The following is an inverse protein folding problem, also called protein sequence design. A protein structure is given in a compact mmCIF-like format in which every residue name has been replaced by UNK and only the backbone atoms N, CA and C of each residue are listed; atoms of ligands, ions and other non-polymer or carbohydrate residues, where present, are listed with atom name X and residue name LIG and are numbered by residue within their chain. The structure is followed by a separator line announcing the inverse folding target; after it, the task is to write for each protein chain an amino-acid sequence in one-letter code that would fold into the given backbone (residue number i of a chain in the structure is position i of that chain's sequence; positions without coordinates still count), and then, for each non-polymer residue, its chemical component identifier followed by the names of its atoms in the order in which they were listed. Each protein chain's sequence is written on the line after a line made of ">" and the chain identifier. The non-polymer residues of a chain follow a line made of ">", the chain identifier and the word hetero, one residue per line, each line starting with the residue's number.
data_IF_318538874226
#
_entry.id   IF_318538874226
#
_cell.length_a   1.000
_cell.length_b   1.000
_cell.length_c   1.000
_cell.angle_alpha   90.00
_cell.angle_beta   90.00
_cell.angle_gamma   90.00
#
_symmetry.space_group_name_H-M   'P 1'
#
loop_
_entity.id
_entity.type
_entity.pdbx_description
1 polymer ?
#
# COMPACT_ATOMS: atom_id res chain seq x y z
N UNK A 1 33.71 11.04 -1.53
CA UNK A 1 34.47 12.64 -0.51
C UNK A 1 34.65 12.34 0.50
N UNK A 2 35.85 12.59 0.89
CA UNK A 2 36.69 12.24 2.35
C UNK A 2 36.74 13.97 2.85
N UNK A 3 36.55 14.28 3.74
CA UNK A 3 37.27 15.46 4.42
C UNK A 3 38.22 14.83 5.19
N UNK A 4 39.49 15.45 5.12
CA UNK A 4 40.14 15.27 6.03
C UNK A 4 40.65 16.84 7.35
N UNK A 5 40.39 16.80 8.51
CA UNK A 5 40.59 17.96 8.90
C UNK A 5 41.95 17.21 9.92
N UNK A 6 42.83 18.51 9.81
CA UNK A 6 44.01 17.87 10.77
C UNK A 6 44.55 19.02 11.56
N UNK A 7 44.81 18.84 13.06
CA UNK A 7 45.00 19.68 14.08
C UNK A 7 45.87 18.84 15.10
N UNK A 8 46.96 19.76 15.53
CA UNK A 8 48.27 18.84 15.89
C UNK A 8 48.04 18.27 17.50
N UNK A 9 48.59 16.90 16.93
CA UNK A 9 48.69 15.63 17.47
C UNK A 9 47.50 14.89 18.20
N UNK A 10 46.73 14.76 17.21
CA UNK A 10 45.63 13.49 17.17
C UNK A 10 44.85 12.71 16.13
N UNK A 11 45.40 11.93 15.73
CA UNK A 11 44.64 11.54 14.17
C UNK A 11 43.60 11.01 14.44
N UNK A 12 42.24 11.48 14.26
CA UNK A 12 40.85 11.00 14.42
C UNK A 12 40.39 10.73 13.32
N UNK A 13 40.28 9.02 12.85
CA UNK A 13 39.55 8.57 11.52
C UNK A 13 38.40 8.37 11.64
N UNK A 14 37.43 9.69 11.09
CA UNK A 14 36.16 9.20 10.96
C UNK A 14 35.56 8.43 10.00
N UNK A 15 35.63 7.40 10.77
CA UNK A 15 35.25 5.66 9.48
C UNK A 15 33.60 6.10 9.09
N UNK A 16 33.05 6.05 7.87
CA UNK A 16 31.41 6.02 7.54
C UNK A 16 30.94 4.66 8.09
N UNK A 17 30.64 5.64 9.30
CA UNK A 17 29.13 4.31 9.95
C UNK A 17 28.49 4.15 9.45
N UNK A 18 28.15 2.67 8.84
CA UNK A 18 26.90 2.15 8.47
C UNK A 18 26.07 2.67 9.33
N UNK A 19 24.97 3.12 8.62
CA UNK A 19 23.49 3.57 9.14
C UNK A 19 22.76 1.95 9.06
N UNK A 20 23.19 1.55 10.33
CA UNK A 20 22.12 0.56 10.96
C UNK A 20 20.60 1.46 11.20
N UNK A 21 19.82 1.32 10.18
CA UNK A 21 18.81 2.06 11.09
C UNK A 21 17.74 0.05 11.39
N UNK A 22 18.00 0.20 12.90
CA UNK A 22 17.31 -0.13 13.89
C UNK A 22 16.35 -0.37 13.83
N UNK A 23 15.08 -1.24 13.49
CA UNK A 23 13.52 -1.14 14.02
C UNK A 23 13.01 -0.52 15.19
N UNK A 24 12.48 0.48 15.04
CA UNK A 24 12.13 0.89 16.09
C UNK A 24 10.40 -0.21 16.67
N UNK A 25 10.81 -0.48 17.56
CA UNK A 25 9.57 -1.34 18.25
C UNK A 25 8.78 -0.55 18.98
N UNK A 26 7.10 -1.03 18.47
CA UNK A 26 6.32 -1.49 19.16
C UNK A 26 6.30 -0.96 20.66
N UNK A 27 5.88 0.26 20.62
CA UNK A 27 5.75 1.07 22.41
C UNK A 27 4.75 2.01 22.39
N UNK A 28 3.91 1.64 22.03
CA UNK A 28 2.40 2.99 22.39
C UNK A 28 2.16 2.37 23.78
N UNK A 29 2.41 2.91 24.49
CA UNK A 29 2.02 2.21 25.80
C UNK A 29 0.41 2.74 26.70
N UNK A 30 -0.03 1.70 27.34
CA UNK A 30 -1.08 1.80 28.05
C UNK A 30 -0.65 3.20 29.28
N UNK A 31 -2.09 3.64 29.12
CA UNK A 31 -1.97 5.29 29.90
C UNK A 31 -3.22 5.33 29.95
N UNK A 32 -3.75 4.32 30.47
CA UNK A 32 -5.81 4.79 31.38
C UNK A 32 -5.77 3.41 32.25
N UNK A 33 -4.93 3.39 33.44
CA UNK A 33 -5.58 3.10 34.44
C UNK A 33 -5.74 4.04 35.33
N UNK A 34 -6.68 4.33 36.36
CA UNK A 34 -7.06 4.58 37.49
C UNK A 34 -8.24 6.37 37.28
N UNK A 35 -8.68 6.47 37.14
CA UNK A 35 -9.48 7.31 37.51
C UNK A 35 -10.72 6.95 38.07
N UNK A 36 -11.08 7.10 39.50
CA UNK A 36 -12.26 6.32 40.44
C UNK A 36 -13.30 6.63 39.65
N UNK A 37 -14.72 6.33 39.93
CA UNK A 37 -15.98 6.44 40.08
C UNK A 37 -16.47 7.60 40.35
N UNK A 38 -16.95 8.20 39.74
CA UNK A 38 -18.03 9.45 39.88
C UNK A 38 -19.52 8.87 38.91
N UNK A 39 -19.97 8.59 39.92
CA UNK A 39 -21.98 8.83 39.39
C UNK A 39 -22.28 9.85 38.94
N UNK A 40 -22.53 10.40 37.85
CA UNK A 40 -23.87 11.73 38.05
C UNK A 40 -25.08 11.15 36.90
N UNK A 41 -26.28 11.27 37.21
CA UNK A 41 -27.32 10.84 36.67
C UNK A 41 -28.12 12.45 35.91
N UNK A 42 -28.83 11.67 34.81
CA UNK A 42 -29.83 12.74 34.38
C UNK A 42 -29.16 13.42 33.27
N UNK A 43 -30.02 12.97 31.87
CA UNK A 43 -30.49 13.33 31.09
C UNK A 43 -30.56 13.20 29.75
N UNK A 44 -31.23 11.92 29.34
CA UNK A 44 -31.22 11.33 27.67
C UNK A 44 -32.32 11.93 27.26
N UNK A 45 -31.79 13.63 26.86
CA UNK A 45 -32.70 14.35 25.98
C UNK A 45 -31.76 13.72 24.52
N UNK A 46 -33.21 12.84 24.09
CA UNK A 46 -33.17 12.35 22.71
C UNK A 46 -32.93 13.26 21.77
N UNK A 47 -32.16 14.13 21.46
CA UNK A 47 -31.93 14.69 20.03
C UNK A 47 -32.21 13.55 18.82
N UNK A 48 -33.26 13.67 18.38
CA UNK A 48 -33.90 13.25 17.34
C UNK A 48 -32.97 13.88 15.82
N UNK A 49 -31.35 13.77 16.43
CA UNK A 49 -30.89 14.25 15.16
C UNK A 49 -31.97 13.20 13.77
N UNK A 50 -32.50 14.64 12.77
CA UNK A 50 -33.25 13.81 11.80
C UNK A 50 -31.86 12.88 11.40
N UNK A 51 -32.34 12.01 11.18
CA UNK A 51 -31.21 10.69 9.70
C UNK A 51 -31.10 11.45 8.70
N UNK A 52 -30.89 12.72 8.14
CA UNK A 52 -31.01 13.13 6.75
C UNK A 52 -29.72 12.04 6.08
N UNK A 53 -28.44 11.92 6.69
CA UNK A 53 -27.94 10.78 6.23
C UNK A 53 -27.65 9.62 6.52
N UNK A 54 -28.64 8.92 7.06
CA UNK A 54 -29.03 7.12 7.12
C UNK A 54 -29.27 7.00 5.33
N UNK A 55 -30.29 7.92 5.08
CA UNK A 55 -30.80 7.70 3.73
C UNK A 55 -29.67 7.17 2.73
N UNK A 56 -28.37 7.72 2.71
CA UNK A 56 -27.40 7.51 2.09
C UNK A 56 -26.83 6.03 2.02
N UNK A 57 -26.89 5.63 3.50
CA UNK A 57 -26.66 3.89 3.54
C UNK A 57 -28.00 2.95 3.76
N UNK A 58 -28.65 3.21 2.89
CA UNK A 58 -29.82 2.56 2.38
C UNK A 58 -29.80 2.15 0.76
N UNK A 59 -29.34 3.16 -0.15
CA UNK A 59 -28.68 3.26 -1.43
C UNK A 59 -28.51 2.00 -1.76
N UNK A 60 -28.73 1.25 -2.84
CA UNK A 60 -27.85 -0.26 -3.49
C UNK A 60 -26.31 0.58 -3.42
N UNK A 61 -25.46 -0.30 -3.90
CA UNK A 61 -24.19 -0.51 -4.17
C UNK A 61 -24.37 0.20 -5.52
N UNK A 62 -23.14 1.19 -6.13
CA UNK A 62 -22.52 1.00 -6.83
C UNK A 62 -21.42 0.79 -7.13
N UNK A 63 -20.48 -0.47 -7.28
CA UNK A 63 -18.99 -0.42 -7.29
C UNK A 63 -18.94 -0.89 -8.87
N UNK A 64 -17.94 -0.45 -9.10
CA UNK A 64 -16.96 -0.54 -10.53
C UNK A 64 -18.40 -0.59 -11.36
N UNK A 65 -19.13 0.81 -11.07
CA UNK A 65 -20.02 1.06 -12.39
C UNK A 65 -21.32 0.22 -12.45
N UNK A 66 -21.47 -1.34 -11.75
CA UNK A 66 -22.69 -1.77 -11.50
C UNK A 66 -23.25 -1.68 -10.45
N UNK A 67 -24.94 -2.00 -10.62
CA UNK A 67 -25.84 -2.32 -8.98
C UNK A 67 -26.40 -1.45 -9.02
N UNK A 68 -27.50 -1.74 -8.40
CA UNK A 68 -28.86 -1.38 -8.48
C UNK A 68 -29.18 0.45 -8.31
N UNK A 69 -28.07 1.05 -7.77
CA UNK A 69 -27.78 2.38 -7.51
C UNK A 69 -27.24 3.16 -8.31
N UNK A 70 -26.41 2.46 -9.42
CA UNK A 70 -25.87 3.18 -10.36
C UNK A 70 -26.83 4.55 -11.22
N UNK A 71 -27.96 3.82 -11.60
CA UNK A 71 -28.58 4.90 -12.31
C UNK A 71 -29.25 6.20 -11.24
N UNK A 72 -29.28 5.76 -9.87
CA UNK A 72 -29.85 6.91 -8.90
C UNK A 72 -28.65 7.95 -9.00
N UNK A 73 -27.38 7.43 -8.78
CA UNK A 73 -26.20 8.01 -8.42
C UNK A 73 -25.78 8.85 -9.33
N UNK A 74 -26.09 8.23 -11.19
CA UNK A 74 -26.28 9.20 -12.39
C UNK A 74 -27.08 9.89 -12.54
N UNK A 75 -28.23 10.22 -11.86
CA UNK A 75 -29.71 11.09 -11.69
C UNK A 75 -29.66 11.65 -13.29
N UNK A 76 -29.92 11.22 -14.23
CA UNK A 76 -29.49 11.22 -15.51
C UNK A 76 -28.75 12.07 -15.84
N UNK A 77 -27.40 11.79 -15.58
CA UNK A 77 -26.45 12.54 -15.97
C UNK A 77 -25.50 11.88 -17.28
N UNK A 78 -25.42 11.88 -17.98
CA UNK A 78 -24.76 11.07 -19.38
C UNK A 78 -23.52 10.87 -19.42
N UNK A 79 -23.12 12.09 -18.92
CA UNK A 79 -21.19 12.05 -18.58
C UNK A 79 -21.01 10.91 -17.34
N UNK A 80 -21.60 10.33 -16.62
CA UNK A 80 -21.24 10.13 -15.25
C UNK A 80 -22.13 8.44 -15.48
N UNK A 81 -23.11 8.35 -16.28
CA UNK A 81 -23.47 7.13 -17.09
C UNK A 81 -22.21 6.77 -18.35
N UNK A 82 -21.63 6.94 -19.16
CA UNK A 82 -20.63 7.02 -19.68
C UNK A 82 -18.84 6.50 -18.49
N UNK A 83 -18.94 7.11 -17.37
CA UNK A 83 -17.81 6.95 -16.56
C UNK A 83 -18.34 5.35 -15.81
N UNK A 84 -19.42 5.24 -15.66
CA UNK A 84 -19.55 3.64 -15.04
C UNK A 84 -19.51 2.60 -15.91
N UNK A 85 -20.14 2.86 -17.14
CA UNK A 85 -19.73 2.21 -18.38
C UNK A 85 -18.62 1.60 -18.87
N UNK A 86 -17.63 2.66 -18.41
CA UNK A 86 -16.29 2.45 -18.71
C UNK A 86 -15.39 1.94 -17.73
N UNK A 87 -16.14 1.81 -16.46
CA UNK A 87 -15.62 1.38 -14.97
C UNK A 87 -15.72 -0.13 -15.20
N UNK A 88 -17.29 -0.51 -15.76
CA UNK A 88 -17.72 -1.84 -15.63
C UNK A 88 -17.17 -2.96 -16.21
N UNK A 89 -16.81 -1.85 -17.89
CA UNK A 89 -15.68 -2.91 -19.06
C UNK A 89 -14.60 -2.99 -18.66
N UNK A 90 -14.04 -2.40 -17.66
CA UNK A 90 -12.49 -2.19 -17.16
C UNK A 90 -12.56 -2.73 -15.34
N UNK A 91 -13.88 -3.52 -14.89
CA UNK A 91 -13.57 -4.28 -13.72
C UNK A 91 -13.14 -5.36 -13.42
N UNK A 92 -12.86 -6.42 -14.12
CA UNK A 92 -11.67 -7.90 -14.17
C UNK A 92 -10.32 -7.30 -14.48
N UNK A 93 -9.87 -6.14 -15.10
CA UNK A 93 -8.57 -5.69 -14.87
C UNK A 93 -8.41 -4.78 -13.52
N UNK A 94 -9.14 -3.95 -13.42
CA UNK A 94 -8.81 -3.42 -11.94
C UNK A 94 -8.72 -4.35 -10.51
N UNK A 95 -9.95 -5.39 -10.60
CA UNK A 95 -10.01 -6.69 -9.82
C UNK A 95 -8.67 -6.96 -9.91
N UNK A 96 -7.85 -7.88 -11.04
CA UNK A 96 -6.58 -8.69 -10.88
C UNK A 96 -5.28 -7.66 -11.03
N UNK A 97 -5.56 -6.32 -11.20
CA UNK A 97 -4.45 -5.31 -10.68
C UNK A 97 -4.80 -4.49 -9.28
N UNK A 98 -5.42 -4.99 -8.21
CA UNK A 98 -6.05 -4.97 -7.20
C UNK A 98 -5.36 -6.47 -6.46
N UNK A 99 -5.89 -7.58 -6.47
CA UNK A 99 -5.31 -8.67 -6.11
C UNK A 99 -3.68 -8.94 -6.61
N UNK A 100 -2.88 -8.41 -7.78
CA UNK A 100 -1.21 -8.33 -7.86
C UNK A 100 -0.78 -7.50 -7.18
N UNK A 101 -1.20 -6.78 -6.90
CA UNK A 101 -1.04 -5.32 -5.35
C UNK A 101 -1.06 -6.02 -4.43
N UNK A 102 -2.24 -6.53 -4.05
CA UNK A 102 -1.97 -7.20 -2.60
C UNK A 102 -1.00 -8.24 -2.16
N UNK A 103 -0.97 -9.03 -3.72
CA UNK A 103 0.70 -9.83 -3.05
C UNK A 103 1.49 -9.43 -3.29
N UNK A 104 1.90 -8.45 -4.20
CA UNK A 104 3.04 -7.85 -3.87
C UNK A 104 3.64 -6.70 -2.75
N UNK A 105 2.06 -6.51 -2.05
CA UNK A 105 2.45 -5.81 -0.75
C UNK A 105 2.64 -6.85 0.61
N UNK A 106 2.24 -8.23 0.46
CA UNK A 106 2.03 -8.78 1.45
C UNK A 106 3.23 -10.20 1.33
N UNK A 107 3.60 -10.53 0.41
CA UNK A 107 4.52 -11.79 0.27
C UNK A 107 5.93 -11.44 0.35
N UNK A 108 6.50 -9.94 0.32
CA UNK A 108 7.46 -10.12 -0.39
C UNK A 108 8.48 -10.99 0.92
N UNK A 109 8.33 -10.08 2.01
CA UNK A 109 8.85 -10.84 3.54
C UNK A 109 8.90 -12.30 3.44
N UNK A 110 7.42 -12.55 3.47
CA UNK A 110 6.95 -14.33 3.79
C UNK A 110 8.21 -14.93 2.66
N UNK A 111 8.72 -14.70 1.64
CA UNK A 111 9.44 -15.71 0.75
C UNK A 111 11.08 -15.47 1.07
N UNK A 112 11.59 -14.03 1.35
CA UNK A 112 12.47 -13.77 2.43
C UNK A 112 12.79 -14.34 3.19
N UNK A 113 12.05 -15.05 4.16
CA UNK A 113 12.11 -16.00 5.28
C UNK A 113 12.55 -17.17 4.54
N UNK A 114 12.39 -17.70 3.80
CA UNK A 114 12.31 -19.06 2.50
C UNK A 114 13.63 -18.86 2.21
N UNK A 115 14.47 -17.90 2.09
CA UNK A 115 16.06 -17.54 1.07
C UNK A 115 15.29 -17.68 -0.26
N UNK A 116 13.83 -17.24 -0.43
CA UNK A 116 13.79 -17.21 -1.79
C UNK A 116 13.08 -15.51 -2.59
N UNK A 117 13.08 -15.22 -3.17
CA UNK A 117 12.93 -13.85 -4.00
C UNK A 117 11.71 -14.23 -5.14
N UNK A 118 10.73 -13.73 -4.78
CA UNK A 118 9.57 -13.81 -5.74
C UNK A 118 9.66 -12.90 -6.64
N UNK A 119 9.98 -13.10 -7.93
CA UNK A 119 9.79 -12.21 -9.07
C UNK A 119 8.35 -12.30 -9.86
N UNK A 120 7.81 -11.34 -10.90
CA UNK A 120 6.96 -11.24 -11.36
C UNK A 120 7.12 -11.60 -13.01
N UNK A 121 6.26 -12.60 -13.47
CA UNK A 121 7.23 -12.51 -15.41
C UNK A 121 5.74 -11.77 -15.93
N UNK A 122 6.84 -11.38 -17.10
CA UNK A 122 5.21 -10.75 -17.97
C UNK A 122 4.43 -11.01 -18.28
N UNK A 123 4.13 -12.43 -18.29
CA UNK A 123 2.39 -12.78 -18.38
C UNK A 123 1.56 -12.36 -16.85
N UNK A 124 2.47 -12.12 -16.04
CA UNK A 124 1.51 -11.48 -14.59
C UNK A 124 1.76 -12.72 -13.76
N UNK A 125 2.33 -14.14 -14.30
CA UNK A 125 2.98 -14.66 -13.18
C UNK A 125 3.44 -14.55 -11.99
N UNK A 126 3.59 -15.25 -11.01
CA UNK A 126 4.71 -15.01 -10.24
C UNK A 126 5.91 -16.70 -10.23
N UNK A 127 6.95 -16.32 -10.08
CA UNK A 127 8.70 -17.14 -9.77
C UNK A 127 9.24 -16.95 -8.66
N UNK A 128 9.48 -17.90 -7.96
CA UNK A 128 10.48 -17.99 -7.21
C UNK A 128 11.67 -18.26 -7.38
N UNK A 129 13.07 -17.40 -7.00
CA UNK A 129 14.20 -17.83 -7.35
C UNK A 129 14.74 -18.22 -6.00
N UNK A 130 16.01 -18.67 -6.03
CA UNK A 130 17.20 -18.85 -4.85
C UNK A 130 17.64 -17.26 -5.10
N UNK A 131 17.77 -16.94 -3.64
CA UNK A 131 18.94 -15.51 -3.57
C UNK A 131 19.65 -15.16 -4.45
N UNK A 132 20.74 -16.50 -4.73
CA UNK A 132 21.64 -16.62 -5.29
C UNK A 132 21.62 -16.60 -6.98
N UNK A 133 20.21 -17.02 -7.75
CA UNK A 133 19.50 -17.16 -8.77
C UNK A 133 19.21 -16.24 -9.11
N UNK A 134 18.45 -15.22 -8.01
CA UNK A 134 18.48 -14.19 -8.72
C UNK A 134 19.15 -12.73 -8.45
N UNK A 135 20.26 -13.07 -8.07
CA UNK A 135 21.56 -12.12 -7.77
C UNK A 135 22.24 -12.46 -9.50
N UNK A 136 22.48 -13.55 -9.76
CA UNK A 136 22.98 -13.18 -11.11
C UNK A 136 22.08 -13.12 -12.02
N UNK A 137 20.97 -13.48 -12.12
CA UNK A 137 19.77 -12.80 -12.99
C UNK A 137 19.37 -11.08 -13.02
N UNK A 138 19.97 -10.58 -11.48
CA UNK A 138 20.33 -9.38 -11.80
C UNK A 138 21.34 -8.61 -12.17
N UNK A 139 22.33 -9.63 -12.39
CA UNK A 139 23.92 -8.78 -13.04
C UNK A 139 23.72 -9.10 -13.85
N UNK A 140 23.09 -10.21 -15.03
CA UNK A 140 22.72 -10.18 -16.17
C UNK A 140 21.44 -9.20 -17.08
N UNK A 141 21.09 -8.48 -15.80
CA UNK A 141 20.40 -7.58 -16.74
C UNK A 141 18.80 -7.90 -16.69
N UNK A 142 18.48 -9.55 -16.73
CA UNK A 142 16.91 -10.06 -17.08
C UNK A 142 15.99 -9.59 -15.88
N UNK A 143 16.17 -9.32 -14.52
CA UNK A 143 15.70 -8.69 -13.44
C UNK A 143 15.76 -7.46 -13.44
N UNK A 144 14.52 -6.35 -13.41
CA UNK A 144 14.67 -5.19 -13.15
C UNK A 144 13.52 -5.05 -12.18
N UNK A 145 13.88 -3.90 -10.84
CA UNK A 145 13.47 -3.25 -9.88
C UNK A 145 12.56 -2.34 -10.91
N UNK A 146 11.17 -2.33 -10.66
CA UNK A 146 9.81 -1.76 -11.14
C UNK A 146 9.45 -0.99 -9.63
N UNK A 147 9.17 -0.18 -9.60
CA UNK A 147 8.74 0.91 -8.78
C UNK A 147 6.91 1.05 -9.03
N UNK A 148 5.82 0.34 -8.39
CA UNK A 148 4.60 0.59 -8.26
C UNK A 148 4.38 1.67 -8.71
N UNK A 149 3.37 1.97 -9.88
CA UNK A 149 2.31 3.36 -10.16
C UNK A 149 0.89 3.17 -9.17
N UNK A 150 0.50 4.28 -8.79
CA UNK A 150 -0.58 4.59 -8.58
C UNK A 150 -1.50 5.50 -9.83
N UNK A 151 -2.37 5.58 -9.99
CA UNK A 151 -3.64 6.28 -10.46
C UNK A 151 -2.99 6.40 -12.24
N UNK A 152 -3.16 4.78 -12.47
CA UNK A 152 -2.68 4.53 -14.14
C UNK A 152 -1.63 5.11 -14.56
N UNK A 153 -0.70 4.76 -13.52
CA UNK A 153 0.76 5.07 -13.71
C UNK A 153 1.31 6.38 -14.31
N UNK A 154 0.38 7.52 -13.29
CA UNK A 154 0.88 8.31 -13.22
C UNK A 154 1.48 9.47 -12.25
N UNK A 155 1.69 8.42 -10.76
CA UNK A 155 2.42 8.73 -9.48
C UNK A 155 2.91 7.10 -9.18
N UNK A 156 4.70 7.82 -8.88
CA UNK A 156 5.04 6.83 -8.45
C UNK A 156 4.45 6.00 -6.71
N UNK A 157 3.94 4.89 -6.49
CA UNK A 157 3.80 4.70 -5.10
C UNK A 157 5.00 4.48 -4.20
N UNK A 158 5.06 5.42 -3.32
CA UNK A 158 6.54 5.23 -2.75
C UNK A 158 6.07 4.77 -0.97
N UNK A 159 4.78 4.29 -0.72
CA UNK A 159 4.15 3.70 0.54
C UNK A 159 4.37 2.25 -0.02
N UNK A 160 4.72 1.59 -1.28
CA UNK A 160 4.66 0.32 -1.86
C UNK A 160 6.33 -0.28 -2.23
N UNK A 161 6.78 -1.27 -1.74
CA UNK A 161 7.86 -2.28 -1.88
C UNK A 161 8.14 -2.44 -3.52
N UNK A 162 8.94 -1.93 -4.02
CA UNK A 162 9.68 -2.27 -4.88
C UNK A 162 9.46 -3.60 -5.70
N UNK A 163 9.07 -3.94 -6.99
CA UNK A 163 8.75 -5.01 -7.37
C UNK A 163 9.84 -5.61 -8.41
N UNK A 164 10.11 -6.62 -8.18
CA UNK A 164 11.34 -7.21 -9.53
C UNK A 164 10.43 -8.23 -10.28
N UNK A 165 11.17 -7.57 -11.65
CA UNK A 165 10.21 -8.07 -12.79
C UNK A 165 11.18 -8.67 -13.54
N UNK A 166 11.15 -9.84 -14.12
CA UNK A 166 11.53 -10.54 -15.29
C UNK A 166 11.52 -9.67 -16.56
N UNK A 167 12.64 -9.15 -17.38
CA UNK A 167 11.91 -8.93 -18.98
C UNK A 167 12.74 -9.93 -19.48
N UNK A 168 12.01 -9.88 -20.80
CA UNK A 168 12.01 -10.49 -22.14
C UNK A 168 13.52 -10.61 -22.94
#
# INVERSE_FOLDING_TARGET
>A
LSIICTTHDTTIICGDGYKQQSSSLYRRRHFFRNISSIFLVAASSCLSASNSNAAILQSGGCAYGEGSACDEIADGNKFIQSLQQKSAARKEIYAKESLDAYYMKNYPDMFKSMDRVLVKKPDGSYVTFTSEEASDLMKDGKISIQQPMAKNGKITDLTQKPIMMLKE
#
